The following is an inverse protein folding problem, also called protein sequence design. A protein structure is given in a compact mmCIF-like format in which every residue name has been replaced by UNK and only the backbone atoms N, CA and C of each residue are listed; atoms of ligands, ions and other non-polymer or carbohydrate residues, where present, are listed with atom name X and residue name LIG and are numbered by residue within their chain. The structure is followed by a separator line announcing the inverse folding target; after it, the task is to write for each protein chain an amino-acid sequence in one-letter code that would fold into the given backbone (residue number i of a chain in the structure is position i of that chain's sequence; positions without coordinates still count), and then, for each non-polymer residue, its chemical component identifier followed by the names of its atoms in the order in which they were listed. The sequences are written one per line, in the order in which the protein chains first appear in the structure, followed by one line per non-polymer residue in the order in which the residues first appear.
data_IF_031619916435
#
_entry.id   IF_031619916435
#
_cell.length_a   1.000
_cell.length_b   1.000
_cell.length_c   1.000
_cell.angle_alpha   90.00
_cell.angle_beta   90.00
_cell.angle_gamma   90.00
#
_symmetry.space_group_name_H-M   'P 1'
#
loop_
_entity.id
_entity.type
_entity.pdbx_description
1 polymer ?
#
# COMPACT_ATOMS: atom_id res chain seq x y z
N UNK A 1 16.72 5.49 -9.67
CA UNK A 1 14.96 5.24 -9.36
C UNK A 1 14.22 6.40 -10.14
N UNK A 2 13.07 6.74 -10.39
CA UNK A 2 12.03 7.56 -10.55
C UNK A 2 11.61 8.25 -9.60
N UNK A 3 11.03 9.20 -9.34
CA UNK A 3 10.17 9.28 -7.92
C UNK A 3 8.82 9.82 -8.63
N UNK A 4 7.82 9.63 -7.80
CA UNK A 4 6.26 10.23 -8.29
C UNK A 4 5.79 10.66 -7.16
N UNK A 5 5.05 11.66 -7.05
CA UNK A 5 4.30 13.07 -5.99
C UNK A 5 3.26 13.30 -6.45
N UNK A 6 2.76 13.07 -5.61
CA UNK A 6 1.23 13.67 -5.23
C UNK A 6 1.49 15.18 -4.16
N UNK A 7 1.41 16.27 -4.58
CA UNK A 7 1.32 17.61 -3.67
C UNK A 7 0.41 17.55 -2.39
N UNK A 8 0.51 17.94 -1.44
CA UNK A 8 -0.11 17.61 -0.51
C UNK A 8 -0.13 16.70 0.10
N UNK A 9 0.49 15.61 -0.64
CA UNK A 9 -0.02 14.36 -0.09
C UNK A 9 1.63 13.34 0.23
N UNK A 10 1.83 12.87 -0.75
CA UNK A 10 2.89 11.82 -0.67
C UNK A 10 3.96 11.76 -1.48
N UNK A 11 5.13 11.07 -1.75
CA UNK A 11 6.24 11.24 -2.76
C UNK A 11 6.94 9.63 -2.41
N UNK A 12 6.80 8.58 -3.67
CA UNK A 12 7.54 7.77 -3.33
C UNK A 12 8.64 7.28 -4.49
N UNK A 13 9.71 6.43 -4.52
CA UNK A 13 10.72 6.24 -5.33
C UNK A 13 10.43 4.91 -5.72
N UNK A 14 10.27 4.82 -7.65
CA UNK A 14 9.94 3.43 -7.83
C UNK A 14 11.79 3.05 -8.83
N UNK A 15 11.58 1.67 -8.98
CA UNK A 15 12.18 1.48 -10.29
C UNK A 15 12.09 1.88 -12.00
N UNK A 16 13.05 1.82 -12.01
CA UNK A 16 13.31 2.61 -13.78
C UNK A 16 12.42 1.81 -14.83
N UNK A 17 12.01 0.24 -14.49
CA UNK A 17 11.53 -0.78 -15.25
C UNK A 17 9.50 -1.02 -14.48
N UNK A 18 9.20 0.23 -13.91
CA UNK A 18 7.96 0.44 -13.75
C UNK A 18 7.29 1.73 -14.06
N UNK A 19 6.06 1.88 -14.33
CA UNK A 19 5.18 2.78 -14.59
C UNK A 19 4.32 2.66 -14.15
N UNK A 20 3.65 3.81 -14.20
CA UNK A 20 2.01 4.22 -13.17
C UNK A 20 1.10 4.52 -14.10
N UNK A 21 0.02 4.50 -13.96
CA UNK A 21 -1.44 4.78 -14.18
C UNK A 21 -2.13 5.58 -13.52
N UNK A 22 -2.57 6.67 -13.84
CA UNK A 22 -3.40 7.34 -12.47
C UNK A 22 -4.54 7.18 -13.02
N UNK A 23 -5.82 6.79 -11.68
CA UNK A 23 -7.44 6.72 -12.00
C UNK A 23 -7.55 7.94 -10.91
N UNK A 24 -9.44 7.76 -10.99
CA UNK A 24 -9.60 8.80 -10.32
C UNK A 24 -9.41 8.86 -8.77
N UNK A 25 -9.60 7.84 -8.53
CA UNK A 25 -9.32 7.29 -6.63
C UNK A 25 -8.02 6.51 -6.38
N UNK A 26 -7.10 6.32 -7.63
CA UNK A 26 -5.97 5.59 -7.17
C UNK A 26 -5.03 5.76 -8.14
N UNK A 27 -3.58 5.34 -7.90
CA UNK A 27 -2.71 5.47 -8.64
C UNK A 27 -2.38 3.72 -9.00
N UNK A 28 -1.98 2.84 -10.09
CA UNK A 28 -1.57 1.50 -9.91
C UNK A 28 0.02 1.61 -10.42
N UNK A 29 1.22 1.15 -10.11
CA UNK A 29 2.54 1.09 -10.28
C UNK A 29 2.66 -0.32 -10.85
N UNK A 30 3.12 -1.12 -12.17
CA UNK A 30 3.09 -2.25 -12.53
C UNK A 30 4.81 -2.42 -13.17
N UNK A 31 5.00 -3.21 -13.31
CA UNK A 31 6.28 -3.27 -13.71
C UNK A 31 6.50 -3.45 -16.03
N UNK A 32 7.29 -3.49 -16.04
CA UNK A 32 6.80 -2.98 -17.87
C UNK A 32 7.60 -4.74 -18.00
N UNK A 33 8.65 -5.18 -17.54
CA UNK A 33 9.33 -6.51 -17.69
C UNK A 33 8.44 -7.75 -18.26
N UNK A 34 8.85 -8.74 -18.97
CA UNK A 34 8.15 -9.71 -19.63
C UNK A 34 7.27 -10.68 -18.55
N UNK A 35 8.35 -10.85 -17.07
CA UNK A 35 7.97 -11.30 -16.32
C UNK A 35 6.95 -10.78 -14.79
N UNK A 36 6.51 -9.84 -15.14
CA UNK A 36 5.80 -8.63 -14.63
C UNK A 36 4.37 -9.96 -13.61
N UNK A 37 4.31 -9.67 -12.58
CA UNK A 37 3.56 -10.31 -11.83
C UNK A 37 2.24 -9.92 -11.30
N UNK A 38 2.50 -8.66 -10.66
CA UNK A 38 1.41 -8.07 -9.97
C UNK A 38 1.41 -6.58 -10.04
N UNK A 39 0.60 -5.90 -9.17
CA UNK A 39 0.34 -4.84 -9.43
C UNK A 39 0.02 -3.67 -8.32
N UNK A 40 0.80 -2.87 -7.73
CA UNK A 40 0.55 -2.18 -6.82
C UNK A 40 -0.56 -0.89 -6.88
N UNK A 41 -1.53 -0.99 -6.04
CA UNK A 41 -2.37 0.64 -5.85
C UNK A 41 -2.67 1.04 -4.71
N UNK A 42 -2.41 2.12 -4.95
CA UNK A 42 -2.09 3.46 -3.78
C UNK A 42 -3.35 4.26 -4.05
N UNK A 43 -4.15 4.44 -2.81
CA UNK A 43 -5.48 5.25 -2.48
C UNK A 43 -5.34 5.76 -1.49
N UNK A 44 -5.78 7.15 -1.85
CA UNK A 44 -5.52 7.90 -0.75
C UNK A 44 -6.99 8.42 -0.07
N UNK A 45 -7.02 8.74 1.35
CA UNK A 45 -8.05 9.03 1.78
C UNK A 45 -7.47 10.30 2.63
N UNK A 46 -8.73 10.86 3.36
CA UNK A 46 -8.27 12.21 4.25
C UNK A 46 -9.71 11.78 5.47
N UNK A 47 -8.97 11.85 6.40
CA UNK A 47 -10.11 11.21 7.55
C UNK A 47 -10.91 12.30 8.26
N UNK A 48 -12.02 12.42 8.23
CA UNK A 48 -13.12 13.47 8.54
C UNK A 48 -12.64 14.04 9.66
N UNK A 49 -12.42 13.52 11.02
CA UNK A 49 -11.59 13.91 12.54
C UNK A 49 -9.98 12.95 12.68
N UNK A 50 -9.26 13.59 13.42
CA UNK A 50 -7.80 12.89 13.44
C UNK A 50 -8.11 12.15 14.30
N UNK A 51 -7.07 11.22 14.36
CA UNK A 51 -7.61 9.77 14.86
C UNK A 51 -5.56 9.31 15.25
N UNK A 52 -6.03 8.70 16.46
CA UNK A 52 -4.13 7.82 16.84
C UNK A 52 -3.76 7.41 15.75
N UNK A 53 -3.06 7.89 14.90
CA UNK A 53 -2.47 6.84 13.72
C UNK A 53 -2.53 5.48 13.89
N UNK A 54 -1.83 4.80 14.96
CA UNK A 54 -1.97 3.08 15.15
C UNK A 54 -3.68 2.55 15.08
N UNK A 55 -4.55 3.61 15.52
CA UNK A 55 -6.02 3.20 15.26
C UNK A 55 -5.94 3.23 14.16
N UNK A 56 -5.85 4.33 13.52
CA UNK A 56 -6.82 4.90 12.12
C UNK A 56 -5.82 3.55 11.65
N UNK A 57 -4.93 3.22 11.20
CA UNK A 57 -4.07 2.30 10.31
C UNK A 57 -4.69 0.73 10.58
N UNK A 58 -4.88 0.52 11.92
CA UNK A 58 -5.25 -1.49 11.69
C UNK A 58 -6.52 -0.92 11.55
N UNK A 59 -7.90 0.11 11.71
CA UNK A 59 -9.04 0.31 11.31
C UNK A 59 -9.19 -0.18 9.86
N UNK A 60 -8.23 0.55 9.30
CA UNK A 60 -8.47 0.33 7.83
C UNK A 60 -8.28 -1.07 7.38
N UNK A 61 -7.10 -1.76 7.89
CA UNK A 61 -7.36 -3.20 7.24
C UNK A 61 -8.06 -3.68 7.89
N UNK A 62 -8.33 -4.05 8.95
CA UNK A 62 -9.57 -4.82 9.19
C UNK A 62 -10.74 -4.00 8.47
N UNK A 63 -11.41 -3.63 8.22
CA UNK A 63 -12.16 -3.05 7.75
C UNK A 63 -12.36 -3.47 6.43
N UNK A 64 -11.44 -3.44 5.46
CA UNK A 64 -11.40 -4.00 3.89
C UNK A 64 -10.66 -5.47 4.35
N UNK A 65 -10.20 -5.88 5.34
CA UNK A 65 -10.55 -7.75 5.37
C UNK A 65 -11.79 -8.24 5.27
N UNK A 66 -12.73 -7.31 5.77
CA UNK A 66 -13.80 -7.87 6.82
C UNK A 66 -14.73 -7.69 5.58
N UNK A 67 -14.39 -6.85 4.31
CA UNK A 67 -15.30 -6.62 3.18
C UNK A 67 -15.54 -7.45 1.93
N UNK A 68 -14.49 -8.61 1.96
CA UNK A 68 -13.79 -9.70 1.25
C UNK A 68 -13.78 -10.87 1.70
N UNK A 69 -14.45 -11.68 0.68
CA UNK A 69 -13.64 -13.23 1.17
C UNK A 69 -12.21 -13.75 0.82
N UNK A 70 -11.64 -12.80 1.96
CA UNK A 70 -9.80 -12.94 1.89
C UNK A 70 -9.79 -14.28 2.93
N UNK A 71 -8.81 -14.77 2.84
CA UNK A 71 -8.36 -16.00 3.81
C UNK A 71 -7.17 -15.37 4.19
N UNK A 72 -7.15 -14.52 5.47
CA UNK A 72 -6.15 -13.74 6.14
C UNK A 72 -4.89 -14.69 6.31
N UNK A 73 -3.76 -14.78 5.87
CA UNK A 73 -2.59 -15.71 6.18
C UNK A 73 -1.53 -14.76 7.13
N UNK A 74 -1.85 -13.13 7.39
CA UNK A 74 -0.79 -12.29 8.17
C UNK A 74 -1.50 -11.44 8.86
N UNK A 75 -1.99 -11.74 9.85
CA UNK A 75 -3.23 -10.92 10.54
C UNK A 75 -2.70 -9.16 10.68
N UNK A 76 -3.67 -8.66 11.07
CA UNK A 76 -2.87 -6.73 10.69
C UNK A 76 -2.12 -6.50 11.89
N UNK A 77 -0.91 -6.26 11.97
CA UNK A 77 -0.26 -5.36 12.63
C UNK A 77 0.58 -4.24 12.39
N UNK A 78 0.93 -3.49 13.33
CA UNK A 78 1.32 -2.33 12.98
C UNK A 78 2.95 -2.86 12.86
N UNK A 79 3.62 -2.42 11.75
CA UNK A 79 4.84 -2.60 11.72
C UNK A 79 6.04 -1.87 11.72
N UNK A 80 5.37 -0.57 11.45
CA UNK A 80 6.52 0.94 11.91
C UNK A 80 6.04 2.05 12.59
N UNK A 81 6.74 2.44 13.40
CA UNK A 81 6.04 3.94 14.25
C UNK A 81 7.15 4.96 14.14
N UNK A 82 7.39 5.32 12.72
CA UNK A 82 8.45 6.20 12.46
C UNK A 82 8.29 7.56 12.07
N UNK A 83 8.40 8.69 13.36
CA UNK A 83 8.41 10.41 13.25
C UNK A 83 6.70 10.20 12.74
N UNK A 84 6.71 10.64 11.29
CA UNK A 84 5.06 11.07 11.67
C UNK A 84 4.27 10.26 10.42
N UNK A 85 4.89 8.88 10.18
CA UNK A 85 4.17 7.42 9.57
C UNK A 85 4.11 6.58 10.09
N UNK A 86 2.70 5.96 10.60
CA UNK A 86 2.82 4.86 11.13
C UNK A 86 2.40 3.74 9.98
N UNK A 87 2.71 2.39 10.07
CA UNK A 87 2.55 1.37 8.91
C UNK A 87 1.98 0.65 9.33
N UNK A 88 0.70 -0.38 8.86
CA UNK A 88 0.46 -1.10 9.22
C UNK A 88 -0.01 -2.10 8.41
N UNK A 89 0.36 -3.84 8.29
CA UNK A 89 0.47 -4.56 7.08
C UNK A 89 -0.11 -5.74 7.28
N UNK A 90 -0.70 -6.16 6.10
CA UNK A 90 -2.07 -7.40 6.40
C UNK A 90 -1.40 -8.45 5.30
N UNK A 91 -1.68 -9.79 5.36
CA UNK A 91 -1.21 -10.50 4.00
C UNK A 91 -2.84 -11.48 3.91
N UNK A 92 -2.91 -11.95 2.86
CA UNK A 92 -3.93 -13.05 2.51
C UNK A 92 -3.90 -13.70 1.35
N UNK A 93 -5.43 -14.49 1.07
CA UNK A 93 -5.36 -14.73 -0.61
C UNK A 93 -6.95 -14.70 -0.82
N UNK A 94 -6.89 -14.02 -1.65
CA UNK A 94 -8.30 -13.59 -2.51
C UNK A 94 -8.26 -14.29 -4.08
N UNK A 95 -9.19 -15.59 -4.30
CA UNK A 95 -9.93 -15.98 -5.59
C UNK A 95 -8.49 -16.68 -5.81
N UNK A 96 -7.59 -17.16 -5.34
CA UNK A 96 -6.39 -18.06 -5.09
C UNK A 96 -5.15 -16.75 -5.91
N UNK A 97 -5.61 -15.56 -5.60
CA UNK A 97 -4.15 -14.18 -5.89
C UNK A 97 -3.87 -13.98 -4.46
N UNK A 98 -2.33 -14.24 -4.31
CA UNK A 98 -2.16 -13.59 -3.43
C UNK A 98 -2.08 -12.04 -2.90
N UNK A 99 -2.35 -11.10 -1.84
CA UNK A 99 -3.02 -10.03 -1.00
C UNK A 99 -1.57 -9.77 -0.43
N UNK A 100 -1.03 -8.31 -0.67
CA UNK A 100 -0.48 -8.07 0.64
C UNK A 100 -1.30 -6.51 0.64
N UNK A 101 -1.33 -5.91 1.63
CA UNK A 101 -2.11 -4.38 2.17
C UNK A 101 -1.28 -3.93 2.96
N UNK A 102 -1.06 -2.68 2.86
CA UNK A 102 -0.68 -1.62 3.89
C UNK A 102 -1.48 -0.97 4.24
N UNK A 103 -1.55 0.30 5.44
CA UNK A 103 -2.60 1.54 5.38
C UNK A 103 -0.81 2.21 6.12
N UNK A 104 -0.76 3.29 5.45
CA UNK A 104 0.43 4.68 5.99
C UNK A 104 -0.52 5.81 6.51
N UNK A 105 -0.06 6.18 7.62
CA UNK A 105 -1.34 7.81 7.95
C UNK A 105 -0.23 8.22 8.81
N UNK A 106 -1.13 9.96 8.49
CA UNK A 106 -0.33 10.24 10.16
C UNK A 106 -1.28 10.77 10.81
N UNK A 107 -2.51 10.19 10.69
CA UNK A 107 -3.44 10.47 11.65
C UNK A 107 -4.96 11.18 11.23
N UNK A 108 -4.28 12.32 9.81
CA UNK A 108 -5.37 12.58 8.96
C UNK A 108 -5.26 12.19 7.49
N UNK A 109 -4.04 11.78 7.18
CA UNK A 109 -4.08 11.40 5.87
C UNK A 109 -3.64 10.01 5.80
N UNK A 110 -4.36 9.02 4.93
CA UNK A 110 -3.82 7.57 4.98
C UNK A 110 -4.01 7.62 3.45
N UNK A 111 -2.84 6.85 3.18
CA UNK A 111 -2.62 5.83 2.27
C UNK A 111 -2.84 4.52 2.39
N UNK A 112 -4.28 3.61 1.19
CA UNK A 112 -4.24 2.42 1.51
C UNK A 112 -3.72 1.64 0.30
N UNK A 113 -2.82 0.63 0.38
CA UNK A 113 -1.91 0.21 -0.37
C UNK A 113 -2.20 -1.30 -0.59
N UNK A 114 -2.13 -1.76 -1.91
CA UNK A 114 -2.49 -3.60 -1.92
C UNK A 114 -1.59 -3.53 -3.52
N UNK A 115 -0.79 -4.78 -2.81
CA UNK A 115 -0.29 -5.93 -4.54
C UNK A 115 -0.74 -6.73 -4.28
N UNK A 116 -1.35 -7.15 -5.45
CA UNK A 116 -2.23 -8.27 -5.98
C UNK A 116 -1.15 -9.04 -6.71
N UNK A 117 -0.79 -10.38 -6.81
CA UNK A 117 -0.54 -11.60 -7.68
C UNK A 117 -0.76 -12.81 -7.71
N UNK A 118 -0.56 -13.34 -8.78
CA UNK A 118 -0.86 -14.70 -9.55
C UNK A 118 0.26 -15.85 -8.18
N UNK A 119 0.90 -15.42 -7.51
CA UNK A 119 1.95 -16.01 -6.60
C UNK A 119 2.94 -15.18 -5.99
N UNK A 120 3.93 -16.00 -4.49
CA UNK A 120 4.66 -15.02 -3.92
C UNK A 120 5.56 -14.63 -5.09
N UNK A 121 6.37 -13.72 -4.91
CA UNK A 121 7.11 -13.40 -6.12
C UNK A 121 8.62 -12.53 -5.68
N UNK A 122 9.40 -12.07 -6.34
CA UNK A 122 10.33 -11.63 -6.01
C UNK A 122 10.21 -10.01 -6.72
N UNK A 123 9.37 -9.35 -6.63
CA UNK A 123 9.01 -8.45 -7.30
C UNK A 123 8.47 -7.76 -5.70
N UNK A 124 7.75 -8.74 -4.82
CA UNK A 124 7.54 -7.77 -3.26
C UNK A 124 8.68 -7.32 -2.57
N UNK A 125 9.96 -7.47 -3.03
CA UNK A 125 11.13 -7.20 -2.43
C UNK A 125 10.91 -5.75 -3.09
N UNK A 126 10.98 -5.06 -4.14
CA UNK A 126 10.59 -4.38 -5.24
C UNK A 126 9.76 -2.98 -4.20
N UNK A 127 8.36 -3.58 -4.63
CA UNK A 127 7.21 -2.96 -3.91
C UNK A 127 7.73 -2.78 -2.18
N UNK A 128 8.39 -3.63 -1.23
CA UNK A 128 8.15 -3.09 -0.38
C UNK A 128 9.52 -1.71 -0.33
N UNK A 129 10.43 -2.01 -1.14
CA UNK A 129 11.36 -0.54 -1.14
C UNK A 129 10.60 0.08 -1.57
N UNK A 130 9.92 0.25 -2.45
CA UNK A 130 8.84 1.66 -3.23
C UNK A 130 8.47 1.75 -1.70
N UNK A 131 7.85 1.09 -0.84
CA UNK A 131 6.70 1.40 0.35
C UNK A 131 7.32 2.30 1.27
N UNK A 132 8.88 1.45 1.65
CA UNK A 132 10.12 2.45 2.57
C UNK A 132 9.94 3.65 1.97
N UNK A 133 9.95 4.24 0.98
CA UNK A 133 10.23 5.20 0.14
C UNK A 133 9.51 6.47 0.23
N UNK A 134 8.01 6.06 0.84
CA UNK A 134 7.03 7.03 0.89
C UNK A 134 7.23 8.00 2.10
N UNK A 135 7.11 9.45 1.53
CA UNK A 135 7.31 10.28 2.27
C UNK A 135 6.11 11.40 2.20
N UNK A 136 5.69 12.38 3.73
CA UNK A 136 4.62 13.00 3.76
C UNK A 136 5.37 14.38 2.85
N UNK A 137 4.19 14.93 2.05
CA UNK A 137 5.06 16.59 1.56
C UNK A 137 4.30 17.61 1.96
#
# INVERSE_FOLDING_TARGET
MKDYEIDGWFRLSYPEHYEYSEEEDYVSFYSTESDAQGTLQISIYEAEEAQAPRDAALQELNTFLGEFPIDVKVAPSVTDESGNMTTAYASGIEDDMHLDVWSLTDGTRLLFLTYVADQVTNEKVEIEAMIDSIEWV
#
